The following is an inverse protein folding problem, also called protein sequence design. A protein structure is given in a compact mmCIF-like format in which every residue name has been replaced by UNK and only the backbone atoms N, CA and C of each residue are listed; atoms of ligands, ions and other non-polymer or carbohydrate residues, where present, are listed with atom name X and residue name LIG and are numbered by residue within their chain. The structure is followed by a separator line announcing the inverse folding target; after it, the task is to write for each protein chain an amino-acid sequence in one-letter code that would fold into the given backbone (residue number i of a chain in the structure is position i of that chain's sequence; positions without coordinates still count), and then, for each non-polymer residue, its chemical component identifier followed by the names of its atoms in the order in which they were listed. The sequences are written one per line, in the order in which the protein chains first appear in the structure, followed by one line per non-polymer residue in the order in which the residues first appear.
data_IF_705051444435
#
_entry.id   IF_705051444435
#
_cell.length_a   1.000
_cell.length_b   1.000
_cell.length_c   1.000
_cell.angle_alpha   90.00
_cell.angle_beta   90.00
_cell.angle_gamma   90.00
#
_symmetry.space_group_name_H-M   'P 1'
#
loop_
_entity.id
_entity.type
_entity.pdbx_description
1 polymer ?
#
# COMPACT_ATOMS: atom_id res chain seq x y z
N UNK A 1 10.47 13.64 -15.53
CA UNK A 1 10.38 13.46 -14.14
C UNK A 1 11.38 12.59 -13.62
N UNK A 2 11.52 13.02 -12.28
CA UNK A 2 12.87 11.60 -11.96
C UNK A 2 12.01 10.49 -11.26
N UNK A 3 12.35 9.02 -11.86
CA UNK A 3 12.17 8.25 -11.05
C UNK A 3 12.34 8.04 -9.82
N UNK A 4 11.39 7.67 -9.29
CA UNK A 4 11.32 7.50 -7.55
C UNK A 4 11.47 5.73 -7.60
N UNK A 5 12.72 4.91 -7.82
CA UNK A 5 12.94 3.44 -7.51
C UNK A 5 12.71 3.41 -6.45
N UNK A 6 11.89 1.92 -5.88
CA UNK A 6 11.53 1.51 -4.79
C UNK A 6 11.29 0.02 -5.07
N UNK A 7 11.62 -1.17 -3.98
CA UNK A 7 11.60 -2.44 -4.25
C UNK A 7 10.09 -3.08 -3.51
N UNK A 8 9.27 -3.52 -3.96
CA UNK A 8 7.61 -4.25 -3.26
C UNK A 8 8.32 -5.53 -2.82
N UNK A 9 8.50 -5.73 -1.57
CA UNK A 9 8.30 -6.36 -0.97
C UNK A 9 7.38 -7.19 -0.10
N UNK A 10 5.79 -6.87 -0.29
CA UNK A 10 5.19 -7.50 -0.59
C UNK A 10 4.02 -6.47 -0.60
N UNK A 11 3.29 -6.67 -1.10
CA UNK A 11 1.55 -5.35 -1.50
C UNK A 11 0.56 -7.01 -1.47
N UNK A 12 -0.76 -6.45 -1.23
CA UNK A 12 -2.47 -7.17 -1.20
C UNK A 12 -2.99 -5.38 -1.81
N UNK A 13 -4.07 -6.28 -2.64
CA UNK A 13 -4.97 -5.31 -2.70
C UNK A 13 -6.68 -5.82 -2.43
N UNK A 14 -7.19 -4.86 -1.64
CA UNK A 14 -8.39 -5.27 -1.33
C UNK A 14 -9.61 -4.81 -1.83
N UNK A 15 -10.67 -4.51 -1.60
CA UNK A 15 -12.09 -4.37 -2.11
C UNK A 15 -11.73 -2.70 -1.25
N UNK A 16 -11.48 -2.46 -0.01
CA UNK A 16 -11.19 -1.40 0.42
C UNK A 16 -10.07 -0.80 0.98
N UNK A 17 -8.90 -1.68 1.28
CA UNK A 17 -7.87 -1.12 1.85
C UNK A 17 -6.67 -1.71 0.31
N UNK A 18 -6.07 -1.02 0.67
CA UNK A 18 -4.40 -1.66 0.03
C UNK A 18 -3.23 -1.79 1.29
N UNK A 19 -2.39 -2.77 1.23
CA UNK A 19 -1.70 -2.59 2.26
C UNK A 19 -0.44 -2.84 1.11
N UNK A 20 0.81 -2.54 1.74
CA UNK A 20 2.18 -2.59 0.95
C UNK A 20 3.42 -2.09 1.96
N UNK A 21 4.09 -3.30 1.74
CA UNK A 21 5.65 -3.37 2.04
C UNK A 21 6.93 -2.97 1.24
N UNK A 22 7.42 -1.79 1.39
CA UNK A 22 8.12 -0.82 0.49
C UNK A 22 9.67 -1.66 1.10
N UNK A 23 10.79 -1.37 0.47
CA UNK A 23 12.35 -0.74 0.42
C UNK A 23 12.44 0.12 -0.24
N UNK A 24 13.48 0.83 0.14
CA UNK A 24 13.78 1.84 -0.68
C UNK A 24 15.68 2.35 -0.58
N UNK A 25 16.38 2.83 -1.49
CA UNK A 25 17.16 3.35 -1.38
C UNK A 25 17.90 4.10 0.13
N UNK A 26 19.05 4.08 0.38
CA UNK A 26 19.63 4.75 1.42
C UNK A 26 19.03 6.08 1.69
N UNK A 27 19.93 6.28 0.27
CA UNK A 27 19.36 8.07 -0.01
C UNK A 27 18.10 8.44 -0.48
N UNK A 28 17.04 7.44 -0.43
CA UNK A 28 15.82 8.11 -0.70
C UNK A 28 14.54 7.49 -0.03
N UNK A 29 14.13 8.33 0.66
CA UNK A 29 13.17 7.60 1.63
C UNK A 29 11.79 8.60 1.38
N UNK A 30 12.00 9.54 0.33
CA UNK A 30 10.08 9.78 0.00
C UNK A 30 9.01 9.03 -0.88
N UNK A 31 8.14 7.70 0.85
CA UNK A 31 7.48 7.48 0.32
C UNK A 31 6.74 8.24 0.03
N UNK A 32 6.21 9.54 0.71
CA UNK A 32 4.93 10.10 0.49
C UNK A 32 4.95 10.55 -1.42
N UNK A 33 5.76 10.42 -1.77
CA UNK A 33 5.73 11.31 -3.29
C UNK A 33 5.12 9.90 -3.90
N UNK A 34 6.13 8.91 -3.57
CA UNK A 34 5.73 7.75 -4.10
C UNK A 34 4.23 7.28 -4.24
N UNK A 35 3.85 7.67 -3.09
CA UNK A 35 2.05 7.28 -2.74
C UNK A 35 1.45 8.71 -3.28
N UNK A 36 1.73 9.55 -3.22
CA UNK A 36 1.07 10.78 -4.28
C UNK A 36 1.05 10.19 -5.86
N UNK A 37 1.71 10.24 -6.85
CA UNK A 37 2.05 9.35 -7.91
C UNK A 37 0.99 8.41 -7.62
N UNK A 38 0.90 7.02 -7.14
CA UNK A 38 0.36 6.17 -7.48
C UNK A 38 -1.39 6.39 -6.89
N UNK A 39 -1.42 7.17 -6.36
CA UNK A 39 -2.97 8.08 -6.40
C UNK A 39 -3.05 8.51 -7.31
N UNK A 40 -2.63 9.93 -7.78
CA UNK A 40 -3.01 10.58 -8.99
C UNK A 40 -2.88 9.89 -10.06
N UNK A 41 -2.20 9.16 -10.41
CA UNK A 41 -1.89 7.93 -11.67
C UNK A 41 -3.59 7.39 -11.60
N UNK A 42 -3.51 6.72 -10.78
CA UNK A 42 -5.10 6.02 -10.74
C UNK A 42 -6.04 6.30 -11.05
N UNK A 43 -6.21 7.82 -10.17
CA UNK A 43 -7.31 8.53 -9.87
C UNK A 43 -7.63 9.17 -11.07
N UNK A 44 -6.60 9.66 -12.44
CA UNK A 44 -6.91 9.97 -13.87
C UNK A 44 -7.46 9.18 -14.32
N UNK A 45 -7.24 7.68 -14.16
CA UNK A 45 -7.47 6.49 -15.02
C UNK A 45 -8.74 5.97 -14.81
N UNK A 46 -9.57 5.94 -13.42
CA UNK A 46 -10.66 5.49 -12.61
C UNK A 46 -11.71 6.15 -13.36
N UNK A 47 -12.91 5.26 -13.71
CA UNK A 47 -13.66 5.54 -14.57
C UNK A 47 -14.84 6.61 -13.53
N UNK A 48 -15.66 7.29 -13.82
CA UNK A 48 -16.68 7.80 -12.79
C UNK A 48 -17.26 6.70 -11.96
N UNK A 49 -17.62 5.74 -12.95
CA UNK A 49 -18.80 4.60 -11.86
C UNK A 49 -18.24 4.13 -11.32
N UNK A 50 -16.44 4.31 -10.79
CA UNK A 50 -16.53 3.59 -9.80
C UNK A 50 -16.10 4.75 -8.31
N UNK A 51 -16.39 5.65 -8.60
CA UNK A 51 -16.53 6.93 -7.46
C UNK A 51 -17.41 6.83 -6.59
N UNK A 52 -16.77 7.13 -5.52
CA UNK A 52 -18.36 7.90 -4.86
C UNK A 52 -18.76 9.02 -4.57
N UNK A 53 -19.57 8.96 -3.88
CA UNK A 53 -20.31 10.53 -3.48
C UNK A 53 -19.23 11.29 -3.30
N UNK A 54 -18.78 12.32 -3.98
CA UNK A 54 -18.01 13.82 -3.65
C UNK A 54 -18.51 14.34 -2.51
N UNK A 55 -17.72 15.04 -1.47
CA UNK A 55 -18.60 16.03 -0.55
C UNK A 55 -17.90 17.35 -0.99
N UNK A 56 -18.52 18.76 -0.82
CA UNK A 56 -18.29 19.73 -0.58
C UNK A 56 -17.46 20.07 -0.84
N UNK A 57 -16.18 19.83 0.28
CA UNK A 57 -14.78 20.10 0.32
C UNK A 57 -13.97 19.06 -0.63
N UNK A 58 -13.90 18.09 -0.90
CA UNK A 58 -13.47 17.32 -1.92
C UNK A 58 -13.90 17.98 -3.26
N UNK A 59 -14.67 18.73 -3.84
CA UNK A 59 -15.06 18.81 -4.79
C UNK A 59 -14.37 20.60 -4.96
N UNK A 60 -14.39 21.28 -3.81
CA UNK A 60 -13.62 22.47 -3.74
C UNK A 60 -11.79 22.18 -3.86
N UNK A 61 -11.37 21.17 -3.64
CA UNK A 61 -9.98 20.67 -3.59
C UNK A 61 -9.79 20.34 -4.94
N UNK A 62 -10.74 19.49 -5.95
CA UNK A 62 -10.29 19.22 -7.00
C UNK A 62 -10.38 17.56 -6.55
N UNK A 63 -10.52 16.72 -5.49
CA UNK A 63 -10.58 15.32 -4.81
C UNK A 63 -11.66 14.80 -5.74
N UNK A 64 -11.02 13.09 -6.33
CA UNK A 64 -12.06 11.96 -6.64
C UNK A 64 -12.36 11.60 -4.98
N UNK A 65 -13.46 11.49 -5.01
CA UNK A 65 -14.00 10.24 -4.07
C UNK A 65 -13.82 8.52 -3.99
N UNK A 66 -12.28 8.14 -4.30
CA UNK A 66 -11.65 7.20 -4.20
C UNK A 66 -10.67 6.96 -3.19
N UNK A 67 -9.70 7.83 -2.54
CA UNK A 67 -8.98 7.50 -1.49
C UNK A 67 -9.64 8.29 -0.56
N UNK A 68 -9.09 7.63 0.82
CA UNK A 68 -8.97 8.04 2.20
C UNK A 68 -7.94 9.21 1.94
N UNK A 69 -8.09 10.16 2.31
CA UNK A 69 -6.95 11.30 2.91
C UNK A 69 -5.88 10.94 3.35
N UNK A 70 -4.70 11.42 3.08
CA UNK A 70 -3.36 10.48 3.54
C UNK A 70 -3.53 9.28 3.61
N UNK A 71 -2.36 8.57 4.45
CA UNK A 71 -2.36 6.78 4.77
C UNK A 71 -1.86 7.08 6.30
N UNK A 72 -1.61 5.18 6.51
CA UNK A 72 -1.17 4.99 7.52
C UNK A 72 0.28 4.57 6.70
N UNK A 73 1.48 4.92 8.16
CA UNK A 73 2.58 4.60 7.83
C UNK A 73 3.03 3.78 8.96
N UNK A 74 4.27 2.67 8.58
CA UNK A 74 5.10 2.28 10.27
C UNK A 74 6.31 2.03 9.16
N UNK A 75 7.34 2.30 9.80
CA UNK A 75 8.94 2.23 9.74
C UNK A 75 9.50 1.06 10.03
N UNK A 76 9.26 -0.08 9.40
CA UNK A 76 10.24 -1.61 9.45
C UNK A 76 11.93 -1.41 9.64
N UNK A 77 11.85 -1.70 11.14
CA UNK A 77 13.94 -1.22 11.35
C UNK A 77 14.49 -2.63 10.99
N UNK A 78 15.38 -2.43 10.45
CA UNK A 78 16.51 -3.49 10.75
C UNK A 78 17.03 -4.08 11.41
N UNK A 79 17.29 -5.01 12.07
CA UNK A 79 17.93 -5.89 13.22
C UNK A 79 19.19 -5.73 13.75
N UNK A 80 20.01 -4.97 12.52
CA UNK A 80 21.59 -5.00 12.40
C UNK A 80 21.84 -4.06 13.68
N UNK A 81 21.00 -3.38 14.10
CA UNK A 81 21.15 -2.33 15.37
C UNK A 81 21.43 -3.45 16.41
N UNK A 82 21.51 -4.54 16.81
CA UNK A 82 21.68 -5.25 17.86
C UNK A 82 20.51 -5.63 18.14
N UNK A 83 19.01 -5.16 17.86
CA UNK A 83 18.08 -5.61 18.38
C UNK A 83 17.17 -6.89 17.79
N UNK A 84 17.01 -8.31 17.86
CA UNK A 84 16.56 -9.31 17.87
C UNK A 84 14.86 -9.27 17.08
N UNK A 85 14.33 -7.74 16.94
CA UNK A 85 13.31 -7.70 17.04
C UNK A 85 12.71 -7.27 15.28
N UNK A 86 13.89 -6.08 14.39
CA UNK A 86 13.51 -5.81 13.49
C UNK A 86 13.59 -7.07 12.25
N UNK A 87 14.08 -8.18 12.36
CA UNK A 87 13.95 -9.08 11.53
C UNK A 87 12.84 -9.92 11.41
N UNK A 88 12.19 -9.73 12.79
CA UNK A 88 10.85 -10.40 13.17
C UNK A 88 9.65 -9.57 12.62
N UNK A 89 9.50 -8.18 12.92
CA UNK A 89 8.71 -6.98 12.73
C UNK A 89 8.64 -6.74 10.93
N UNK A 90 10.28 -7.37 9.95
CA UNK A 90 9.67 -7.16 8.55
C UNK A 90 8.46 -8.76 8.37
N UNK A 91 8.77 -9.87 8.59
CA UNK A 91 8.53 -11.17 8.70
C UNK A 91 6.91 -11.11 9.08
N UNK A 92 6.99 -10.79 9.97
CA UNK A 92 5.36 -10.43 10.55
C UNK A 92 4.38 -9.77 9.58
N UNK A 93 4.85 -8.04 9.61
CA UNK A 93 4.27 -6.99 8.53
C UNK A 93 3.99 -8.06 7.03
N UNK A 94 4.87 -9.26 6.49
CA UNK A 94 4.91 -9.71 4.80
C UNK A 94 3.89 -10.73 5.19
N UNK A 95 4.04 -11.34 6.25
CA UNK A 95 2.50 -12.36 6.61
C UNK A 95 1.13 -12.00 6.49
N UNK A 96 1.53 -10.85 7.43
CA UNK A 96 0.29 -10.00 7.72
C UNK A 96 -0.34 -9.68 6.27
N UNK A 97 0.55 -8.79 5.43
CA UNK A 97 0.06 -8.35 4.18
C UNK A 97 -0.72 -9.50 3.45
N UNK A 98 -0.11 -10.69 3.71
CA UNK A 98 -0.33 -11.67 2.24
C UNK A 98 -1.90 -12.56 3.06
N UNK A 99 -1.64 -12.57 3.90
CA UNK A 99 -2.80 -13.32 5.26
C UNK A 99 -3.74 -12.10 5.00
N UNK A 100 -3.57 -10.90 4.85
CA UNK A 100 -4.95 -10.20 4.79
C UNK A 100 -6.48 -10.39 4.07
N UNK A 101 -6.53 -10.88 2.92
CA UNK A 101 -7.95 -11.94 2.04
C UNK A 101 -8.62 -12.63 3.31
N UNK A 102 -7.54 -13.56 3.48
CA UNK A 102 -8.07 -14.74 4.18
C UNK A 102 -8.42 -13.81 5.91
N UNK A 103 -8.08 -13.36 6.67
CA UNK A 103 -8.53 -12.35 7.68
C UNK A 103 -9.88 -11.68 7.39
N UNK A 104 -10.08 -10.97 5.92
CA UNK A 104 -11.09 -10.11 5.55
C UNK A 104 -12.47 -11.29 5.00
N UNK A 105 -12.11 -12.41 5.15
CA UNK A 105 -13.35 -13.42 4.84
C UNK A 105 -13.18 -14.11 2.89
N UNK A 106 -12.43 -13.14 2.28
CA UNK A 106 -12.46 -13.15 0.65
C UNK A 106 -12.31 -14.28 0.20
N UNK A 107 -11.26 -15.68 0.78
CA UNK A 107 -10.73 -16.84 0.56
C UNK A 107 -10.68 -17.77 1.38
N UNK A 108 -10.04 -18.68 1.19
CA UNK A 108 -9.33 -19.62 2.38
C UNK A 108 -8.10 -19.49 2.49
N UNK A 109 -7.51 -19.35 1.43
CA UNK A 109 -6.01 -19.39 1.97
C UNK A 109 -4.96 -18.16 1.28
N UNK A 110 -4.07 -17.44 1.41
CA UNK A 110 -3.09 -16.57 0.88
C UNK A 110 -3.35 -16.98 -1.11
N UNK A 111 -2.84 -17.80 -0.85
CA UNK A 111 -2.48 -18.46 -2.25
C UNK A 111 -3.92 -18.19 -3.65
N UNK A 112 -4.89 -18.30 -2.66
CA UNK A 112 -6.41 -18.40 -3.67
C UNK A 112 -6.65 -17.01 -3.67
N UNK A 113 -5.81 -15.56 -3.39
CA UNK A 113 -6.00 -14.27 -3.75
C UNK A 113 -5.20 -13.80 -4.77
N UNK A 114 -5.96 -13.91 -5.88
CA UNK A 114 -5.24 -13.25 -7.45
C UNK A 114 -4.61 -11.47 -7.37
N UNK A 115 -5.07 -11.24 -6.52
CA UNK A 115 -4.59 -9.56 -6.47
C UNK A 115 -3.61 -9.36 -4.86
N UNK A 116 -2.59 -10.16 -5.01
CA UNK A 116 -1.67 -10.27 -4.32
C UNK A 116 0.02 -10.40 -4.54
N UNK A 117 0.80 -10.16 -4.40
CA UNK A 117 2.10 -10.57 -4.50
C UNK A 117 2.93 -11.79 -4.15
N UNK A 118 2.00 -12.62 -3.31
CA UNK A 118 2.11 -13.90 -2.96
C UNK A 118 2.46 -14.60 -4.03
N UNK A 119 2.29 -14.40 -5.14
CA UNK A 119 2.53 -15.70 -6.05
C UNK A 119 3.80 -15.40 -6.70
N UNK A 120 4.64 -14.34 -6.22
CA UNK A 120 6.11 -13.75 -6.91
C UNK A 120 7.00 -14.82 -6.10
#
# INVERSE_FOLDING_TARGET
MRQHHFKIDAIVILPAPIHALWTWPETDADFSTRWRLIKSYFSRQCHSQYQGKISTSRQHKGEKAIWQRRFWEHQVRDGRQGRAYGDRDFVNHLEYIHYNPVHHGLVNAPKDWQYSSFHR
#
